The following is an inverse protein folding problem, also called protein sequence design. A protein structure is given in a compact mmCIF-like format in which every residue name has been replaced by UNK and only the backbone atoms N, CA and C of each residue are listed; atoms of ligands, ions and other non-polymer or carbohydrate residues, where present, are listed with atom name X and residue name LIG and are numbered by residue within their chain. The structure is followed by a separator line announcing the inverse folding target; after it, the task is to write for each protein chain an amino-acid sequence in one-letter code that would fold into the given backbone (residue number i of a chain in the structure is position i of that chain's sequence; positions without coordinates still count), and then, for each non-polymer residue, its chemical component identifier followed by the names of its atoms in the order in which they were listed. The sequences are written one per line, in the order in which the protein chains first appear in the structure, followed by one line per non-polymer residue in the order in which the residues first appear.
data_IF_286100373805
#
_entry.id   IF_286100373805
#
_cell.length_a   1.000
_cell.length_b   1.000
_cell.length_c   1.000
_cell.angle_alpha   90.00
_cell.angle_beta   90.00
_cell.angle_gamma   90.00
#
_symmetry.space_group_name_H-M   'P 1'
#
loop_
_entity.id
_entity.type
_entity.pdbx_description
1 polymer ?
#
# COMPACT_ATOMS: atom_id res chain seq x y z
N UNK A 1 22.22 66.76 -26.82
CA UNK A 1 23.18 65.74 -26.49
C UNK A 1 23.09 64.89 -25.14
N UNK A 2 23.14 63.75 -25.38
CA UNK A 2 22.62 62.52 -24.22
C UNK A 2 22.10 63.26 -22.91
N UNK A 3 21.55 62.69 -21.97
CA UNK A 3 21.28 62.50 -20.43
C UNK A 3 21.83 60.68 -20.04
N UNK A 4 22.66 60.97 -19.47
CA UNK A 4 23.51 59.59 -18.74
C UNK A 4 22.11 58.21 -18.44
N UNK A 5 21.68 57.57 -19.17
CA UNK A 5 21.00 56.15 -18.97
C UNK A 5 21.83 55.28 -18.54
N UNK A 6 22.09 54.41 -17.03
CA UNK A 6 22.74 53.84 -16.38
C UNK A 6 21.82 53.44 -15.53
N UNK A 7 21.16 51.88 -15.74
CA UNK A 7 20.30 51.35 -14.65
C UNK A 7 20.74 50.21 -14.31
N UNK A 8 21.34 50.46 -12.93
CA UNK A 8 22.25 49.13 -12.26
C UNK A 8 21.25 47.83 -11.92
N UNK A 9 21.24 46.76 -13.00
CA UNK A 9 20.51 45.86 -12.55
C UNK A 9 21.36 45.05 -11.69
N UNK A 10 21.07 45.14 -10.02
CA UNK A 10 21.24 43.99 -9.83
C UNK A 10 20.48 42.82 -9.29
N UNK A 11 21.22 41.75 -10.21
CA UNK A 11 20.70 40.27 -10.19
C UNK A 11 21.08 40.05 -8.59
N UNK A 12 19.66 40.09 -7.83
CA UNK A 12 19.83 39.28 -6.52
C UNK A 12 19.61 37.82 -6.63
N UNK A 13 20.34 36.89 -6.64
CA UNK A 13 20.49 35.91 -6.10
C UNK A 13 20.11 35.72 -4.72
N UNK A 14 18.70 35.41 -4.58
CA UNK A 14 17.71 35.17 -3.48
C UNK A 14 18.59 34.08 -3.23
N UNK A 15 19.52 33.30 -2.62
CA UNK A 15 19.77 32.23 -1.99
C UNK A 15 18.50 31.73 -1.47
N UNK A 16 17.57 30.95 -1.85
CA UNK A 16 16.86 30.27 -0.63
C UNK A 16 17.61 29.30 0.46
N UNK A 17 16.76 29.77 1.68
CA UNK A 17 17.50 29.31 2.69
C UNK A 17 17.50 27.99 2.39
N UNK A 18 18.90 27.16 2.98
CA UNK A 18 19.30 25.91 2.92
C UNK A 18 18.77 24.78 3.43
N UNK A 19 17.68 25.56 4.62
CA UNK A 19 16.21 24.66 5.08
C UNK A 19 15.28 24.13 4.16
N UNK A 20 14.91 25.05 3.33
CA UNK A 20 13.64 25.20 2.18
C UNK A 20 13.85 23.73 1.34
N UNK A 21 15.32 23.69 1.12
CA UNK A 21 15.33 22.29 0.04
C UNK A 21 15.54 21.40 0.84
N UNK A 22 15.86 21.25 2.40
CA UNK A 22 16.21 19.40 3.06
C UNK A 22 13.88 19.42 3.65
N UNK A 23 13.20 20.40 3.99
CA UNK A 23 12.21 20.20 4.19
C UNK A 23 11.38 20.27 2.72
N UNK A 24 11.64 20.37 1.74
CA UNK A 24 11.12 20.32 0.44
C UNK A 24 11.49 19.06 0.08
N UNK A 25 12.33 18.08 0.03
CA UNK A 25 13.05 16.88 -0.32
C UNK A 25 12.00 16.35 0.95
N UNK A 26 12.20 16.12 2.13
CA UNK A 26 11.40 15.22 3.30
C UNK A 26 10.15 15.26 3.05
N UNK A 27 9.03 15.91 2.65
CA UNK A 27 7.69 16.10 2.28
C UNK A 27 7.76 15.37 1.24
N UNK A 28 8.68 15.48 -0.30
CA UNK A 28 8.10 14.50 -1.31
C UNK A 28 8.45 13.13 -1.06
N UNK A 29 9.51 12.53 -0.27
CA UNK A 29 9.86 12.13 0.51
C UNK A 29 8.67 11.15 0.89
N UNK A 30 8.19 11.71 2.02
CA UNK A 30 7.11 11.15 2.47
C UNK A 30 5.98 11.41 1.74
N UNK A 31 5.25 11.71 0.93
CA UNK A 31 4.61 11.27 0.10
C UNK A 31 4.80 10.30 -0.93
N UNK A 32 6.48 9.92 -1.25
CA UNK A 32 6.92 9.24 -1.51
C UNK A 32 6.49 7.81 -0.71
N UNK A 33 6.92 7.72 0.31
CA UNK A 33 6.49 6.42 1.18
C UNK A 33 5.33 6.58 1.33
N UNK A 34 4.30 7.12 1.48
CA UNK A 34 2.41 6.89 1.60
C UNK A 34 1.88 6.61 0.21
N UNK A 35 2.63 6.77 -0.96
CA UNK A 35 2.03 5.87 -2.18
C UNK A 35 3.03 5.01 -2.13
N UNK A 36 4.08 4.35 -1.68
CA UNK A 36 4.57 3.35 -1.60
C UNK A 36 3.94 2.19 -0.73
N UNK A 37 3.59 2.70 0.24
CA UNK A 37 2.33 1.61 1.49
C UNK A 37 1.37 1.60 0.35
N UNK A 38 0.53 1.89 0.07
CA UNK A 38 -1.03 2.13 -0.46
C UNK A 38 -0.53 1.32 -1.93
N UNK A 39 0.59 1.88 -2.53
CA UNK A 39 0.82 0.52 -3.63
C UNK A 39 0.71 -0.42 -3.26
N UNK A 40 1.88 -1.12 -1.68
CA UNK A 40 2.10 -2.32 -1.54
C UNK A 40 0.80 -3.01 -1.17
N UNK A 41 0.10 -2.67 -0.73
CA UNK A 41 -1.32 -3.05 -0.04
C UNK A 41 -2.13 -3.73 -1.33
N UNK A 42 -2.09 -2.73 -2.26
CA UNK A 42 -2.87 -2.52 -3.95
C UNK A 42 -2.69 -3.65 -4.68
N UNK A 43 -1.11 -3.73 -4.64
CA UNK A 43 -0.22 -5.17 -5.26
C UNK A 43 -0.40 -6.25 -4.78
N UNK A 44 -0.61 -6.44 -3.67
CA UNK A 44 -1.24 -7.73 -2.74
C UNK A 44 -2.59 -7.93 -3.12
N UNK A 45 -3.53 -7.44 -2.99
CA UNK A 45 -4.56 -7.64 -3.61
C UNK A 45 -4.89 -8.31 -5.21
N UNK A 46 -4.11 -7.01 -6.19
CA UNK A 46 -4.19 -7.78 -7.20
C UNK A 46 -3.49 -9.12 -7.40
N UNK A 47 -2.47 -9.30 -6.98
CA UNK A 47 -1.92 -10.46 -6.86
C UNK A 47 -2.67 -11.32 -6.44
N UNK A 48 -3.41 -11.66 -5.46
CA UNK A 48 -3.86 -12.64 -5.10
C UNK A 48 -5.25 -12.78 -6.25
N UNK A 49 -5.66 -11.92 -6.50
CA UNK A 49 -6.69 -11.91 -7.76
C UNK A 49 -6.42 -12.65 -8.96
N UNK A 50 -5.08 -12.13 -9.24
CA UNK A 50 -4.42 -13.15 -10.61
C UNK A 50 -3.58 -14.72 -10.41
N UNK A 51 -4.01 -14.62 -8.65
CA UNK A 51 -3.24 -16.17 -8.47
C UNK A 51 -1.92 -15.90 -8.65
N UNK A 52 -1.18 -15.02 -9.01
CA UNK A 52 0.19 -14.96 -8.18
C UNK A 52 0.71 -14.66 -7.30
N UNK A 53 1.02 -15.89 -6.92
CA UNK A 53 1.46 -16.51 -5.46
C UNK A 53 3.15 -16.22 -5.16
N UNK A 54 3.60 -15.94 -6.31
CA UNK A 54 5.18 -15.63 -5.98
C UNK A 54 5.33 -14.24 -6.08
N UNK A 55 4.05 -13.52 -6.36
CA UNK A 55 4.31 -12.17 -6.39
C UNK A 55 4.06 -11.72 -5.12
N UNK A 56 2.53 -12.64 -4.81
CA UNK A 56 1.91 -12.20 -3.22
C UNK A 56 2.97 -12.06 -2.12
N UNK A 57 3.90 -13.24 -2.33
CA UNK A 57 4.72 -13.46 -1.43
C UNK A 57 5.70 -13.16 -1.53
N UNK A 58 6.30 -12.35 -2.48
CA UNK A 58 7.35 -11.17 -2.60
C UNK A 58 7.11 -9.83 -1.52
N UNK A 59 5.77 -9.33 -1.71
CA UNK A 59 5.60 -8.19 -0.37
C UNK A 59 5.73 -8.44 1.00
N UNK A 60 5.98 -10.28 1.69
CA UNK A 60 6.05 -10.18 2.82
C UNK A 60 7.48 -10.19 3.45
N UNK A 61 7.83 -10.26 4.59
CA UNK A 61 8.72 -10.56 5.35
C UNK A 61 8.55 -11.87 5.33
N UNK A 62 9.88 -12.54 5.47
CA UNK A 62 9.95 -14.27 6.37
C UNK A 62 8.95 -14.55 7.11
N UNK A 63 7.97 -13.65 8.28
CA UNK A 63 7.25 -14.14 9.28
C UNK A 63 6.39 -12.87 9.07
N UNK A 64 5.25 -13.14 9.59
CA UNK A 64 4.15 -12.42 9.43
C UNK A 64 3.47 -11.99 10.68
N UNK A 65 2.67 -11.03 11.47
CA UNK A 65 1.76 -11.38 12.35
C UNK A 65 0.31 -10.86 11.53
N UNK A 66 -0.81 -12.23 11.65
CA UNK A 66 -2.08 -11.99 10.87
C UNK A 66 -2.86 -11.93 11.98
N UNK A 67 -3.70 -10.83 11.89
CA UNK A 67 -5.01 -10.57 12.64
C UNK A 67 -6.36 -11.43 12.44
N UNK A 68 -7.04 -12.26 12.03
CA UNK A 68 -8.27 -12.32 11.16
C UNK A 68 -9.22 -12.42 12.29
N UNK A 69 -9.01 -12.64 13.80
CA UNK A 69 -10.10 -12.79 14.87
C UNK A 69 -11.20 -11.99 14.74
N UNK A 70 -11.86 -11.04 13.99
CA UNK A 70 -12.83 -10.89 13.68
C UNK A 70 -13.91 -11.47 12.51
N UNK A 71 -12.40 -12.15 11.99
CA UNK A 71 -13.62 -13.16 11.04
C UNK A 71 -13.62 -14.36 11.33
N UNK A 72 -12.47 -15.08 11.77
CA UNK A 72 -12.50 -16.60 12.44
C UNK A 72 -13.09 -16.85 13.82
N UNK A 73 -12.86 -15.60 14.32
CA UNK A 73 -12.28 -16.12 16.15
C UNK A 73 -11.15 -16.46 16.65
N UNK A 74 -10.48 -17.12 15.34
CA UNK A 74 -8.97 -17.28 15.90
C UNK A 74 -8.07 -15.68 16.77
N UNK A 75 -7.24 -15.97 17.76
CA UNK A 75 -5.97 -14.57 18.03
C UNK A 75 -5.41 -15.06 16.85
N UNK A 76 -4.79 -13.31 17.02
CA UNK A 76 -3.32 -12.89 15.83
C UNK A 76 -2.31 -14.04 15.98
N UNK A 77 -1.84 -14.65 15.25
CA UNK A 77 -0.52 -15.47 15.15
C UNK A 77 0.57 -14.55 14.23
N UNK A 78 1.60 -14.89 14.70
CA UNK A 78 2.90 -15.09 13.91
C UNK A 78 3.07 -16.17 13.10
N UNK A 79 2.97 -16.05 11.65
CA UNK A 79 3.18 -17.38 11.12
C UNK A 79 4.54 -16.77 9.92
N UNK A 80 4.94 -18.09 9.20
CA UNK A 80 5.60 -17.78 8.50
C UNK A 80 5.04 -17.40 7.13
N UNK A 81 5.36 -16.67 6.22
CA UNK A 81 4.71 -16.40 5.09
C UNK A 81 4.39 -17.08 3.85
N UNK A 82 5.24 -18.21 3.47
CA UNK A 82 5.27 -19.12 2.91
C UNK A 82 3.59 -20.15 3.20
N UNK A 83 3.21 -20.06 4.95
CA UNK A 83 1.97 -21.13 5.12
C UNK A 83 1.31 -20.04 5.17
N UNK A 84 1.14 -18.66 5.34
CA UNK A 84 -0.24 -17.37 4.64
C UNK A 84 -0.41 -17.69 3.10
N UNK A 85 0.49 -17.57 1.97
CA UNK A 85 0.50 -17.44 1.24
C UNK A 85 0.24 -18.81 0.42
N UNK A 86 0.41 -20.26 0.96
CA UNK A 86 0.32 -21.56 0.86
C UNK A 86 -1.77 -21.60 1.19
N UNK A 87 -1.74 -21.32 2.59
CA UNK A 87 -3.11 -20.99 2.78
C UNK A 87 -4.20 -20.49 1.52
N UNK A 88 -3.58 -19.48 1.14
CA UNK A 88 -4.85 -18.48 -0.11
C UNK A 88 -4.72 -18.83 -1.09
N UNK A 89 -3.38 -19.82 -1.99
CA UNK A 89 -3.31 -20.77 -3.08
C UNK A 89 -4.27 -22.03 -2.76
N UNK A 90 -4.28 -22.41 -1.41
CA UNK A 90 -4.92 -23.36 -1.52
C UNK A 90 -6.95 -23.35 -1.24
N UNK A 91 -6.74 -22.43 -0.97
CA UNK A 91 -8.20 -21.73 -0.85
C UNK A 91 -8.66 -21.41 -2.27
N UNK A 92 -7.80 -20.81 -2.82
CA UNK A 92 -8.58 -19.98 -4.45
C UNK A 92 -8.00 -20.99 -5.22
N UNK A 93 -7.86 -22.52 -5.67
CA UNK A 93 -7.65 -23.07 -6.38
C UNK A 93 -9.26 -23.63 -7.36
N UNK A 94 -8.73 -24.00 -8.25
CA UNK A 94 -9.90 -24.23 -9.70
C UNK A 94 -10.54 -23.29 -10.22
N UNK A 95 -11.36 -23.38 -10.65
CA UNK A 95 -12.11 -21.86 -11.10
C UNK A 95 -12.29 -21.39 -10.35
N UNK A 96 -12.23 -20.77 -8.98
CA UNK A 96 -12.46 -19.92 -8.19
C UNK A 96 -12.13 -18.33 -8.65
N UNK A 97 -12.81 -17.53 -8.35
CA UNK A 97 -12.45 -16.20 -8.84
C UNK A 97 -11.98 -15.22 -7.67
N UNK A 98 -11.68 -14.10 -7.85
CA UNK A 98 -11.83 -13.48 -6.51
C UNK A 98 -11.68 -12.11 -6.95
N UNK A 99 -11.71 -11.15 -6.41
CA UNK A 99 -11.77 -9.56 -6.61
C UNK A 99 -11.14 -9.11 -4.74
N UNK A 100 -10.87 -8.32 -4.95
CA UNK A 100 -10.11 -7.53 -4.16
C UNK A 100 -10.50 -5.64 -4.20
N UNK A 101 -11.35 -4.91 -3.79
CA UNK A 101 -11.60 -3.70 -3.42
C UNK A 101 -10.80 -2.64 -2.19
N UNK A 102 -10.02 -1.88 -2.41
CA UNK A 102 -9.22 -1.21 -1.29
C UNK A 102 -9.26 0.13 -1.51
N UNK A 103 -10.25 1.08 -0.67
CA UNK A 103 -10.39 2.34 -0.29
C UNK A 103 -9.65 3.27 0.59
N UNK A 104 -10.19 4.55 0.60
CA UNK A 104 -10.06 5.41 1.83
C UNK A 104 -8.79 5.03 3.01
N UNK A 105 -7.30 5.18 1.99
CA UNK A 105 -6.31 4.37 3.05
C UNK A 105 -5.81 5.86 3.52
N UNK A 106 -5.54 5.34 4.70
CA UNK A 106 -4.89 6.42 6.08
C UNK A 106 -3.67 5.71 6.21
N UNK A 107 -2.47 6.70 6.27
CA UNK A 107 -1.53 6.06 6.37
C UNK A 107 -0.33 7.07 7.22
N UNK A 108 -0.13 6.29 8.51
CA UNK A 108 0.87 6.89 9.08
C UNK A 108 2.30 6.46 9.08
N UNK A 109 3.35 7.44 9.31
CA UNK A 109 4.90 6.73 8.95
C UNK A 109 5.28 7.27 10.44
N UNK A 110 6.11 6.40 10.86
CA UNK A 110 7.18 6.74 12.09
C UNK A 110 8.25 6.13 11.59
N UNK A 111 9.39 6.78 11.03
CA UNK A 111 10.90 6.46 10.82
C UNK A 111 10.71 5.96 9.21
N UNK A 112 10.82 4.32 9.50
CA UNK A 112 11.17 3.30 9.40
C UNK A 112 10.32 2.61 8.80
N UNK A 113 9.07 2.50 9.84
CA UNK A 113 7.69 2.21 9.97
C UNK A 113 6.72 2.99 9.15
N UNK A 114 5.57 1.95 8.98
CA UNK A 114 4.63 2.82 8.07
C UNK A 114 3.36 1.60 8.45
N UNK A 115 1.82 2.47 8.84
CA UNK A 115 0.76 1.70 9.25
C UNK A 115 0.07 2.19 8.08
N UNK A 116 -1.10 1.51 7.30
CA UNK A 116 -1.90 1.67 6.41
C UNK A 116 -2.92 0.91 7.06
N UNK A 117 -4.04 2.35 7.47
CA UNK A 117 -5.47 1.65 7.17
C UNK A 117 -6.38 1.89 6.08
N UNK A 118 -7.32 1.22 5.79
CA UNK A 118 -8.26 1.43 4.93
C UNK A 118 -8.97 0.37 4.77
N UNK A 119 -10.30 0.59 3.93
CA UNK A 119 -11.36 0.19 4.07
C UNK A 119 -11.38 -1.07 2.90
N UNK A 120 -11.87 -2.63 3.21
CA UNK A 120 -11.74 -3.66 2.65
C UNK A 120 -12.99 -3.98 1.92
N UNK A 121 -13.13 -4.34 0.94
CA UNK A 121 -14.20 -5.74 0.09
C UNK A 121 -13.64 -6.43 -0.75
N UNK A 122 -14.01 -7.39 -0.43
CA UNK A 122 -13.56 -8.47 -1.51
C UNK A 122 -14.75 -9.45 -1.08
N UNK A 123 -14.84 -10.28 -2.86
CA UNK A 123 -16.05 -11.25 -3.15
C UNK A 123 -15.37 -12.38 -3.82
N UNK A 124 -15.31 -13.61 -3.79
CA UNK A 124 -15.61 -14.72 -4.05
C UNK A 124 -16.65 -15.58 -4.43
N UNK A 125 -15.80 -15.98 -5.92
CA UNK A 125 -17.06 -16.79 -7.01
C UNK A 125 -16.41 -18.27 -6.47
N UNK A 126 -17.52 -19.03 -5.74
CA UNK A 126 -17.32 -20.00 -5.52
C UNK A 126 -18.76 -21.31 -6.23
N UNK A 127 -18.78 -21.31 -7.58
CA UNK A 127 -19.02 -22.08 -7.98
C UNK A 127 -19.15 -23.98 -7.96
N UNK A 128 -20.16 -24.21 -7.28
CA UNK A 128 -20.32 -25.92 -7.46
C UNK A 128 -20.11 -26.09 -5.41
N UNK A 129 -20.25 -25.12 -4.82
CA UNK A 129 -20.23 -25.31 -3.29
C UNK A 129 -21.75 -24.51 -2.57
N UNK A 130 -22.68 -24.39 -2.72
CA UNK A 130 -23.59 -23.57 -2.13
C UNK A 130 -23.98 -22.19 -3.17
N UNK A 131 -24.17 -21.62 -2.32
CA UNK A 131 -24.37 -20.21 -2.48
C UNK A 131 -23.46 -19.44 -3.75
N UNK A 132 -23.39 -18.95 -5.01
CA UNK A 132 -21.60 -18.70 -5.87
C UNK A 132 -21.40 -17.63 -5.43
N UNK A 133 -21.54 -16.95 -4.22
CA UNK A 133 -20.79 -16.14 -3.89
C UNK A 133 -20.43 -15.78 -2.38
N UNK A 134 -19.43 -15.82 -2.11
CA UNK A 134 -18.60 -14.87 -0.60
C UNK A 134 -17.96 -13.67 -0.45
N UNK A 135 -18.87 -12.98 0.28
CA UNK A 135 -18.66 -11.69 0.31
C UNK A 135 -17.86 -11.05 1.96
N UNK A 136 -17.21 -10.42 1.84
CA UNK A 136 -16.10 -9.98 3.04
C UNK A 136 -16.29 -8.42 3.17
N UNK A 137 -16.35 -7.53 4.29
CA UNK A 137 -16.06 -6.59 4.22
C UNK A 137 -15.25 -5.60 5.63
N UNK A 138 -14.77 -4.76 6.01
CA UNK A 138 -14.62 -4.03 6.68
C UNK A 138 -13.70 -2.84 6.64
N UNK A 139 -13.47 -2.48 7.84
CA UNK A 139 -12.35 -1.61 8.02
C UNK A 139 -11.23 -1.76 8.76
#
# INVERSE_FOLDING_TARGET
MNALKYATFAAGIALAPVDAGVAESSRETALADERAVIRIADAIDRAVDAQDWRLARSYFADRVTVDFSSLSGQPAATIASDDLIGTWAANLRGNKTSLHLRTNHQVAIDGDAATVSSNGYAWNRMEGNGEPLWEVWGT
#
